data_IF_118988058877
#
_entry.id   IF_118988058877
#
_cell.length_a   1.000
_cell.length_b   1.000
_cell.length_c   1.000
_cell.angle_alpha   90.00
_cell.angle_beta   90.00
_cell.angle_gamma   90.00
#
_symmetry.space_group_name_H-M   'P 1'
#
loop_
_entity.id
_entity.type
_entity.pdbx_description
1 polymer ?
#
# COMPACT_ATOMS: atom_id res chain seq x y z
N UNK A 1 -21.48 -2.28 15.67
CA UNK A 1 -21.07 -1.59 14.82
C UNK A 1 -19.24 -2.33 14.67
N UNK A 2 -18.93 -3.21 13.97
CA UNK A 2 -17.47 -3.40 13.64
C UNK A 2 -17.30 -2.36 13.33
N UNK A 3 -16.00 -2.07 14.04
CA UNK A 3 -14.86 -0.80 13.44
C UNK A 3 -14.72 -1.51 12.32
N UNK A 4 -15.24 -0.86 11.22
CA UNK A 4 -14.26 -0.49 9.64
C UNK A 4 -12.58 -0.78 9.91
N UNK A 5 -11.83 -1.76 9.50
CA UNK A 5 -10.57 -1.56 8.83
C UNK A 5 -10.17 -0.31 8.63
N UNK A 6 -9.45 0.79 9.28
CA UNK A 6 -9.19 1.63 8.65
C UNK A 6 -8.18 1.41 7.20
N UNK A 7 -8.83 1.66 6.13
CA UNK A 7 -7.48 1.51 4.73
C UNK A 7 -6.66 2.60 4.51
N UNK A 8 -5.75 2.25 4.33
CA UNK A 8 -4.16 3.33 3.87
C UNK A 8 -5.04 3.92 2.68
N UNK A 9 -5.75 3.45 2.06
CA UNK A 9 -6.32 4.36 0.69
C UNK A 9 -7.70 5.46 1.33
N UNK A 10 -8.08 5.31 2.27
CA UNK A 10 -9.18 6.08 2.73
C UNK A 10 -8.30 7.24 3.25
N UNK A 11 -7.57 7.07 3.91
CA UNK A 11 -6.68 8.21 4.02
C UNK A 11 -5.34 8.82 3.30
N UNK A 12 -5.24 8.46 2.08
CA UNK A 12 -4.58 8.65 0.86
C UNK A 12 -5.45 9.80 -0.16
N UNK A 13 -6.53 9.05 -0.23
CA UNK A 13 -7.78 9.76 -1.35
C UNK A 13 -8.70 10.06 -0.08
N UNK A 14 -8.75 11.29 0.61
CA UNK A 14 -9.61 11.09 1.26
C UNK A 14 -10.77 12.32 1.16
N UNK A 15 -12.43 12.45 1.07
CA UNK A 15 -13.23 12.82 0.38
C UNK A 15 -13.70 13.74 1.51
N UNK A 16 -14.54 14.42 1.17
CA UNK A 16 -15.82 15.49 2.46
C UNK A 16 -17.22 14.60 2.19
N UNK A 17 -18.09 15.05 2.88
CA UNK A 17 -19.17 14.40 2.70
C UNK A 17 -19.91 14.53 1.90
N UNK A 18 -19.92 15.50 1.28
CA UNK A 18 -20.70 15.58 -0.24
C UNK A 18 -19.43 14.82 -1.44
N UNK A 19 -18.50 14.01 -1.26
CA UNK A 19 -17.50 13.03 -1.75
C UNK A 19 -16.82 14.03 -2.77
N UNK A 20 -16.27 15.45 -2.42
CA UNK A 20 -15.20 15.83 -3.15
C UNK A 20 -13.85 15.64 -2.69
N UNK A 21 -13.00 15.26 -3.44
CA UNK A 21 -11.34 15.32 -2.83
C UNK A 21 -11.21 16.14 -2.01
N UNK A 22 -10.54 16.39 -0.68
CA UNK A 22 -9.83 16.73 0.20
C UNK A 22 -8.43 16.75 0.29
N UNK A 23 -7.58 17.50 0.59
CA UNK A 23 -6.17 17.61 0.69
C UNK A 23 -5.91 16.87 1.85
N UNK A 24 -4.94 15.54 1.61
CA UNK A 24 -4.59 14.99 2.80
C UNK A 24 -3.39 15.06 3.32
N UNK A 25 -3.53 15.86 4.91
CA UNK A 25 -2.44 16.02 5.60
C UNK A 25 -1.50 14.75 5.68
N UNK A 26 -0.60 15.28 5.63
CA UNK A 26 0.51 14.16 5.95
C UNK A 26 1.04 13.74 7.03
N UNK A 27 0.95 14.71 8.43
CA UNK A 27 1.06 13.99 9.83
C UNK A 27 -0.03 14.05 9.99
N UNK A 28 -1.40 13.97 9.50
CA UNK A 28 -2.72 13.22 10.55
C UNK A 28 -3.16 11.70 10.13
N UNK A 29 -2.35 11.58 8.55
CA UNK A 29 -2.26 10.14 8.34
C UNK A 29 -1.59 9.18 8.61
N UNK A 30 -0.06 9.76 9.06
CA UNK A 30 0.70 9.29 9.70
C UNK A 30 0.45 9.15 11.19
N UNK A 31 -0.16 9.82 12.11
CA UNK A 31 -0.81 9.69 13.19
C UNK A 31 -1.89 8.82 13.59
N UNK A 32 -3.15 9.04 12.02
CA UNK A 32 -4.28 7.90 12.19
C UNK A 32 -3.51 6.11 11.96
N UNK A 33 -2.33 5.85 11.18
CA UNK A 33 -1.78 4.77 11.06
C UNK A 33 -1.24 4.62 12.13
N UNK A 34 -0.36 4.88 12.98
CA UNK A 34 0.54 4.67 13.90
C UNK A 34 -0.43 4.53 15.18
N UNK A 35 -1.38 5.67 15.54
CA UNK A 35 -2.72 5.15 16.40
C UNK A 35 -3.43 4.11 16.29
N UNK A 36 -3.16 3.28 15.00
CA UNK A 36 -3.82 2.07 14.88
C UNK A 36 -2.73 1.20 14.56
N UNK A 37 -1.77 1.18 15.10
CA UNK A 37 -0.01 0.04 15.01
C UNK A 37 -0.21 -0.28 13.90
N UNK A 38 -0.60 0.35 12.69
CA UNK A 38 -0.42 0.34 10.85
C UNK A 38 0.87 0.48 10.96
N UNK A 39 2.18 -0.01 11.73
CA UNK A 39 3.79 0.72 11.41
C UNK A 39 4.68 0.53 9.46
N UNK A 40 3.71 -0.64 9.03
CA UNK A 40 4.52 -0.56 7.78
C UNK A 40 3.46 0.40 6.73
N UNK A 41 2.17 0.76 6.95
CA UNK A 41 1.13 1.77 6.21
C UNK A 41 1.98 3.34 6.60
N UNK A 42 2.52 3.31 7.57
CA UNK A 42 3.36 4.49 8.26
C UNK A 42 3.68 4.72 7.72
N UNK A 43 5.27 3.65 6.96
CA UNK A 43 6.26 3.62 6.24
C UNK A 43 6.16 3.76 5.66
N UNK A 44 5.59 3.47 4.57
CA UNK A 44 5.27 4.04 3.09
C UNK A 44 4.72 5.09 3.19
N UNK A 45 3.62 5.71 3.93
CA UNK A 45 3.15 7.38 3.28
C UNK A 45 4.51 7.99 4.48
N UNK A 46 5.20 7.98 5.01
CA UNK A 46 6.35 8.89 5.69
C UNK A 46 7.84 8.67 4.28
N UNK A 47 7.74 7.86 3.14
CA UNK A 47 8.60 7.93 2.25
C UNK A 47 7.48 8.92 1.13
N UNK A 48 6.08 9.09 0.82
CA UNK A 48 5.41 10.23 -0.08
C UNK A 48 6.25 11.52 0.29
N UNK A 49 6.21 11.75 -1.19
CA UNK A 49 6.24 13.52 -0.97
C UNK A 49 5.15 13.95 -0.20
N UNK A 50 5.77 15.39 0.37
CA UNK A 50 4.72 16.41 0.55
C UNK A 50 5.04 17.80 0.22
N UNK A 51 4.32 18.95 0.35
CA UNK A 51 4.35 20.07 -0.01
C UNK A 51 3.97 20.82 0.97
N UNK A 52 3.90 21.79 1.77
CA UNK A 52 3.23 22.84 2.89
C UNK A 52 2.69 21.85 3.37
N UNK A 53 2.99 20.20 3.80
CA UNK A 53 2.86 19.16 4.96
C UNK A 53 1.58 18.50 3.73
N UNK A 54 1.36 18.83 2.88
CA UNK A 54 0.12 18.02 2.62
C UNK A 54 0.53 16.50 1.24
N UNK A 55 0.48 15.98 0.89
CA UNK A 55 0.79 14.65 0.30
C UNK A 55 0.57 15.47 -1.14
N UNK A 56 1.78 15.27 -2.08
CA UNK A 56 1.77 15.53 -3.47
C UNK A 56 0.58 14.15 -3.95
N UNK A 57 -0.63 15.19 -4.50
CA UNK A 57 -1.66 14.32 -5.10
C UNK A 57 -1.12 13.47 -6.12
N UNK A 58 -0.63 13.82 -7.49
CA UNK A 58 0.26 13.48 -8.67
C UNK A 58 1.22 12.51 -7.91
N UNK A 59 2.00 12.32 -7.36
CA UNK A 59 2.77 11.56 -6.44
C UNK A 59 1.43 9.76 -6.09
N UNK A 60 0.84 10.24 -5.39
CA UNK A 60 -0.28 9.24 -4.99
C UNK A 60 -1.28 8.61 -5.60
N UNK A 61 -0.95 9.59 -6.79
CA UNK A 61 -1.93 8.77 -7.87
C UNK A 61 -0.92 7.54 -8.43
N UNK A 62 -0.03 8.42 -8.85
CA UNK A 62 0.78 7.89 -9.71
C UNK A 62 1.39 5.88 -8.71
N UNK A 63 1.46 6.06 -7.79
CA UNK A 63 1.60 4.82 -6.94
C UNK A 63 0.68 4.20 -6.87
N UNK A 64 -0.54 4.29 -6.74
CA UNK A 64 -2.06 3.83 -6.94
C UNK A 64 -2.60 3.17 -8.32
N UNK A 65 -1.76 4.10 -8.76
CA UNK A 65 -1.99 3.02 -10.45
C UNK A 65 -1.10 2.28 -10.38
N UNK A 66 0.39 2.36 -10.42
CA UNK A 66 1.36 1.43 -10.48
C UNK A 66 0.79 -0.14 -9.78
N UNK A 67 0.21 0.32 -8.19
CA UNK A 67 0.27 -0.75 -7.30
C UNK A 67 -1.08 -1.47 -8.41
N UNK A 68 -1.94 -0.75 -8.67
CA UNK A 68 -3.17 -1.34 -9.40
C UNK A 68 -2.88 -2.45 -10.65
N UNK A 69 -2.21 -1.61 -11.50
CA UNK A 69 -1.45 -2.17 -12.49
C UNK A 69 -0.57 -3.67 -12.29
N UNK A 70 0.50 -3.95 -11.28
CA UNK A 70 0.79 -4.55 -10.91
C UNK A 70 0.01 -6.05 -10.15
N UNK A 71 -1.08 -5.30 -9.50
CA UNK A 71 -2.05 -6.30 -8.88
C UNK A 71 -2.54 -7.20 -9.97
N UNK A 72 -3.32 -6.49 -11.07
CA UNK A 72 -4.25 -6.86 -12.39
C UNK A 72 -3.02 -7.52 -12.82
N UNK A 73 -1.49 -7.57 -12.97
CA UNK A 73 -0.70 -8.47 -13.52
C UNK A 73 -0.29 -9.96 -12.71
N UNK A 74 -0.56 -9.62 -11.68
CA UNK A 74 -0.28 -10.85 -10.27
C UNK A 74 -1.20 -11.74 -10.79
N UNK A 75 -2.75 -10.78 -11.21
CA UNK A 75 -4.04 -11.74 -11.37
C UNK A 75 -3.46 -12.34 -12.28
N UNK A 76 -3.23 -11.89 -13.47
CA UNK A 76 -3.26 -12.69 -14.68
C UNK A 76 -2.31 -13.94 -15.09
N UNK A 77 -1.50 -13.87 -14.36
CA UNK A 77 0.31 -14.59 -13.95
C UNK A 77 -0.55 -15.64 -12.66
N UNK A 78 -1.52 -15.47 -12.09
CA UNK A 78 -1.81 -16.47 -11.19
C UNK A 78 -2.87 -17.64 -12.43
N UNK A 79 -3.48 -16.56 -12.95
CA UNK A 79 -4.45 -17.23 -13.78
C UNK A 79 -4.31 -18.38 -14.93
N UNK A 80 -2.93 -17.97 -15.18
CA UNK A 80 -2.22 -18.82 -16.18
C UNK A 80 -1.32 -19.80 -15.80
N UNK A 81 -1.57 -19.96 -13.91
CA UNK A 81 -0.82 -21.16 -13.25
C UNK A 81 0.72 -20.73 -13.19
N UNK A 82 0.92 -19.55 -13.24
CA UNK A 82 2.39 -19.59 -12.94
C UNK A 82 2.24 -19.81 -11.31
N UNK A 83 4.06 -19.81 -10.64
CA UNK A 83 4.00 -19.85 -9.72
C UNK A 83 3.95 -18.28 -8.85
N UNK A 84 3.07 -18.54 -7.39
CA UNK A 84 2.67 -17.43 -6.65
C UNK A 84 3.47 -16.61 -6.07
N UNK A 85 5.24 -17.40 -5.90
CA UNK A 85 5.95 -16.53 -4.91
C UNK A 85 6.82 -15.87 -5.99
N UNK A 86 7.29 -15.69 -7.47
CA UNK A 86 7.34 -15.53 -8.45
C UNK A 86 6.79 -14.08 -8.84
N UNK A 87 5.28 -14.37 -8.62
CA UNK A 87 4.37 -13.26 -8.57
C UNK A 87 4.44 -12.39 -8.07
N UNK A 88 3.96 -12.44 -6.85
CA UNK A 88 4.40 -11.76 -5.26
C UNK A 88 5.29 -10.71 -5.39
N UNK A 89 6.76 -11.86 -5.79
CA UNK A 89 8.01 -10.54 -5.78
C UNK A 89 7.42 -9.25 -6.82
N UNK A 90 7.27 -9.09 -7.67
CA UNK A 90 6.76 -8.02 -8.31
C UNK A 90 5.84 -7.07 -8.01
N UNK A 91 5.28 -7.48 -6.96
CA UNK A 91 4.16 -6.19 -6.05
C UNK A 91 5.16 -5.62 -5.63
N UNK A 92 6.51 -6.19 -4.10
CA UNK A 92 6.89 -6.05 -3.49
C UNK A 92 7.91 -5.42 -3.83
N UNK A 93 8.53 -5.51 -4.92
CA UNK A 93 9.72 -5.04 -6.21
C UNK A 93 9.43 -3.51 -6.56
N UNK A 94 7.94 -3.57 -6.57
CA UNK A 94 6.97 -1.92 -7.13
C UNK A 94 7.09 -0.88 -5.84
N UNK A 95 6.85 -1.96 -4.72
CA UNK A 95 6.50 -0.84 -3.36
C UNK A 95 7.64 -0.91 -2.64
N UNK A 96 8.90 -1.38 -2.98
CA UNK A 96 10.31 -1.51 -2.78
C UNK A 96 10.64 -0.18 -3.37
N UNK A 97 10.57 0.07 -4.76
CA UNK A 97 11.69 0.85 -5.77
C UNK A 97 11.01 2.86 -5.49
N UNK A 98 9.66 2.73 -4.36
CA UNK A 98 8.96 4.04 -3.98
C UNK A 98 9.96 4.55 -2.46
N UNK A 99 10.78 3.61 -2.05
CA UNK A 99 11.44 4.27 -0.89
C UNK A 99 10.76 3.43 0.72
N UNK A 100 9.96 1.94 0.68
CA UNK A 100 9.57 1.36 1.53
C UNK A 100 10.58 0.35 1.22
N UNK A 101 11.12 0.19 1.98
CA UNK A 101 12.16 -1.02 2.30
C UNK A 101 11.09 -2.04 2.64
N UNK A 102 11.61 -2.80 1.77
CA UNK A 102 10.44 -4.51 1.95
C UNK A 102 11.28 -4.70 3.59
N UNK A 103 9.91 -5.03 3.98
CA UNK A 103 9.90 -5.57 5.48
C UNK A 103 10.61 -6.84 5.55
N UNK A 104 11.99 -6.96 5.52
CA UNK A 104 12.00 -8.37 5.75
C UNK A 104 11.95 -9.05 6.62
N UNK A 105 10.82 -9.40 6.60
CA UNK A 105 9.91 -10.05 7.59
C UNK A 105 9.77 -11.85 7.38
N UNK A 106 11.04 -12.32 7.02
CA UNK A 106 10.95 -14.02 7.46
C UNK A 106 9.69 -14.62 6.63
N UNK A 107 10.36 -14.91 5.73
CA UNK A 107 9.32 -15.71 4.53
C UNK A 107 8.64 -17.01 5.54
N UNK A 108 8.02 -17.02 6.22
CA UNK A 108 6.74 -18.73 7.01
C UNK A 108 6.53 -18.60 5.76
N UNK A 109 7.24 -19.48 4.48
CA UNK A 109 6.78 -20.74 3.96
C UNK A 109 6.63 -21.38 4.81
N UNK A 110 5.82 -22.60 5.61
CA UNK A 110 5.60 -23.66 5.78
C UNK A 110 5.55 -24.42 4.54
N UNK A 111 6.96 -24.96 4.20
CA UNK A 111 6.37 -26.02 3.29
C UNK A 111 5.89 -27.34 4.00
N UNK A 112 4.38 -27.42 4.59
CA UNK A 112 3.64 -28.41 4.75
C UNK A 112 2.85 -29.14 3.84
N UNK A 113 3.97 -30.30 3.58
CA UNK A 113 3.21 -32.04 2.70
C UNK A 113 3.33 -31.41 1.28
N UNK A 114 4.26 -32.16 0.45
CA UNK A 114 4.46 -33.15 -0.68
C UNK A 114 5.23 -34.04 -0.08
N UNK A 115 4.66 -35.59 -0.17
CA UNK A 115 5.44 -36.94 0.10
C UNK A 115 6.59 -37.40 -0.42
#
# INVERSE_FOLDING_TARGET
MGARLLEITDLLWPVDSRGAPVPAMKADVLNALRGRGQRGAAAIVSAIPAAAGILDPAYVDALGLRVHLELQRLGEELALGKDPVTASAAVLSAIAVLGAEPLAGRLWYTTKDRP
#
